data_IF_207909172287
#
_entry.id   IF_207909172287
#
_cell.length_a   1.000
_cell.length_b   1.000
_cell.length_c   1.000
_cell.angle_alpha   90.00
_cell.angle_beta   90.00
_cell.angle_gamma   90.00
#
_symmetry.space_group_name_H-M   'P 1'
#
loop_
_entity.id
_entity.type
_entity.pdbx_description
1 polymer ?
#
# COMPACT_ATOMS: atom_id res chain seq x y z
N UNK A 1 -4.93 -7.08 -1.30
CA UNK A 1 -4.28 -6.93 -0.31
C UNK A 1 -2.80 -6.08 0.04
N UNK A 2 -3.03 -5.91 1.01
CA UNK A 2 -1.45 -4.93 0.65
C UNK A 2 -0.26 -5.47 1.94
N UNK A 3 0.90 -5.77 1.17
CA UNK A 3 1.74 -6.50 1.95
C UNK A 3 3.42 -5.57 1.78
N UNK A 4 3.73 -5.84 3.05
CA UNK A 4 5.08 -5.15 3.58
C UNK A 4 5.85 -5.68 3.67
N UNK A 5 7.39 -5.95 2.73
CA UNK A 5 8.70 -6.52 3.32
C UNK A 5 9.40 -5.69 2.99
N UNK A 6 10.69 -5.90 3.59
CA UNK A 6 11.84 -5.56 3.60
C UNK A 6 12.98 -6.23 3.14
N UNK A 7 14.30 -5.16 1.86
CA UNK A 7 15.14 -5.78 1.33
C UNK A 7 16.40 -5.20 2.25
N UNK A 8 17.41 -4.94 3.27
CA UNK A 8 18.13 -4.15 3.73
C UNK A 8 17.31 -2.97 3.86
N UNK A 9 17.84 -1.72 3.51
CA UNK A 9 16.93 -0.02 4.08
C UNK A 9 16.25 -0.01 3.23
N UNK A 10 15.59 -0.65 2.44
CA UNK A 10 14.31 -0.49 1.80
C UNK A 10 13.10 -1.55 1.99
N UNK A 11 12.07 -0.71 2.52
CA UNK A 11 10.67 -1.17 2.33
C UNK A 11 10.11 -1.22 1.23
N UNK A 12 9.66 -2.25 1.06
CA UNK A 12 8.62 -2.93 -0.48
C UNK A 12 7.19 -3.08 -0.23
N UNK A 13 6.22 -1.96 -0.64
CA UNK A 13 4.74 -2.18 -0.07
C UNK A 13 4.08 -2.80 -1.53
N UNK A 14 4.02 -3.84 -1.81
CA UNK A 14 2.88 -5.00 -2.79
C UNK A 14 1.56 -4.55 -2.73
N UNK A 15 0.49 -4.15 -3.52
CA UNK A 15 -0.66 -3.70 -3.60
C UNK A 15 -0.84 -5.18 -4.72
N UNK A 16 -1.41 -6.23 -3.98
CA UNK A 16 -1.61 -7.20 -4.89
C UNK A 16 -3.85 -7.89 -4.82
N UNK A 17 -3.89 -6.39 -4.96
CA UNK A 17 -5.87 -6.39 -4.72
C UNK A 17 -6.57 -6.82 -6.29
N UNK A 18 -5.70 -7.28 -7.54
CA UNK A 18 -6.61 -6.79 -8.45
C UNK A 18 -6.05 -6.09 -9.61
N UNK A 19 -7.00 -4.63 -9.48
CA UNK A 19 -6.66 -3.22 -9.82
C UNK A 19 -6.07 -2.86 -8.68
N UNK A 20 -5.76 -2.56 -7.37
CA UNK A 20 -5.42 -1.64 -6.34
C UNK A 20 -6.91 -0.60 -6.28
N UNK A 21 -8.09 -1.05 -6.23
CA UNK A 21 -9.17 0.38 -6.35
C UNK A 21 -8.87 0.82 -4.77
N UNK A 22 -8.56 2.12 -4.27
CA UNK A 22 -8.73 3.11 -3.10
C UNK A 22 -10.43 2.84 -2.92
N UNK A 23 -10.30 2.44 -1.54
CA UNK A 23 -12.01 2.21 -0.78
C UNK A 23 -11.21 2.09 0.65
N UNK A 24 -12.29 2.42 1.49
CA UNK A 24 -11.76 2.58 2.97
C UNK A 24 -11.02 1.28 3.60
N UNK A 25 -10.82 0.50 3.31
CA UNK A 25 -10.33 -1.12 3.71
C UNK A 25 -9.17 -1.07 3.18
N UNK A 26 -9.28 -0.42 1.62
CA UNK A 26 -7.59 -0.28 1.17
C UNK A 26 -6.73 1.16 2.07
N UNK A 27 -7.37 2.11 2.27
CA UNK A 27 -7.12 3.45 3.39
C UNK A 27 -6.25 3.05 4.58
N UNK A 28 -7.29 2.18 5.46
CA UNK A 28 -7.13 1.78 6.85
C UNK A 28 -5.89 0.53 6.67
N UNK A 29 -5.47 0.10 5.51
CA UNK A 29 -4.80 -1.33 5.34
C UNK A 29 -3.12 0.02 5.20
N UNK A 30 -3.47 0.70 4.10
CA UNK A 30 -1.66 1.68 3.71
C UNK A 30 -1.35 2.17 5.03
N UNK A 31 -2.40 2.65 5.82
CA UNK A 31 -2.51 3.33 7.14
C UNK A 31 -1.21 2.71 7.67
N UNK A 32 -2.16 1.52 8.28
CA UNK A 32 -1.16 0.54 9.55
C UNK A 32 0.42 0.25 8.61
N UNK A 33 0.50 -0.12 7.51
CA UNK A 33 1.95 0.00 6.76
C UNK A 33 2.65 0.41 6.53
N UNK A 34 2.31 2.10 6.75
CA UNK A 34 3.14 3.36 6.67
C UNK A 34 3.20 3.64 7.95
N UNK A 35 2.53 3.23 9.31
CA UNK A 35 2.81 3.72 10.20
C UNK A 35 3.84 2.47 10.80
N UNK A 36 3.94 1.23 10.24
CA UNK A 36 4.91 0.41 10.59
C UNK A 36 6.50 0.74 9.75
N UNK A 37 6.45 1.06 8.70
CA UNK A 37 7.29 1.88 7.61
C UNK A 37 8.25 3.02 8.65
N UNK A 38 7.44 4.14 9.25
CA UNK A 38 7.98 5.03 9.80
C UNK A 38 8.46 4.41 11.37
N UNK A 39 7.67 3.81 12.28
CA UNK A 39 8.13 3.12 13.33
C UNK A 39 10.22 2.40 13.28
N UNK A 40 10.11 1.50 12.05
CA UNK A 40 10.76 0.58 11.50
C UNK A 40 12.62 1.55 10.95
N UNK A 41 12.05 2.82 10.87
CA UNK A 41 13.01 3.63 9.41
C UNK A 41 13.85 4.57 10.44
N UNK A 42 14.86 3.84 10.95
CA UNK A 42 15.87 4.64 11.75
C UNK A 42 17.52 4.61 10.90
N UNK A 43 18.26 6.03 10.67
CA UNK A 43 18.96 6.12 9.68
C UNK A 43 18.93 6.27 8.04
N UNK A 44 19.44 5.41 6.81
CA UNK A 44 19.11 5.26 5.77
C UNK A 44 17.75 4.15 5.47
N UNK A 45 16.96 4.99 4.87
CA UNK A 45 15.67 4.20 4.68
C UNK A 45 15.15 4.61 3.37
N UNK A 46 14.61 3.60 2.48
CA UNK A 46 13.93 3.99 1.04
C UNK A 46 12.41 3.36 1.45
N UNK A 47 11.11 3.79 0.57
CA UNK A 47 10.35 3.18 0.33
C UNK A 47 9.73 3.08 -0.96
N UNK A 48 9.37 1.76 -1.45
CA UNK A 48 9.07 1.20 -2.61
C UNK A 48 7.61 1.03 -2.31
N UNK A 49 6.83 1.56 -3.28
CA UNK A 49 5.42 1.29 -3.11
C UNK A 49 4.93 0.66 -4.68
N UNK A 50 4.71 -0.69 -5.13
CA UNK A 50 4.31 -1.45 -6.18
C UNK A 50 3.07 -1.95 -6.27
N UNK A 51 2.06 -2.78 -7.46
CA UNK A 51 1.18 -3.05 -7.81
C UNK A 51 2.15 -4.51 -8.63
N UNK A 52 0.42 -5.42 -7.66
CA UNK A 52 1.16 -6.80 -8.16
C UNK A 52 0.16 -6.93 -9.67
N UNK A 53 0.83 -7.68 -10.80
CA UNK A 53 0.61 -7.84 -11.93
C UNK A 53 0.36 -6.55 -13.12
N UNK A 54 -0.47 -6.17 -13.42
CA UNK A 54 -0.60 -5.42 -14.46
C UNK A 54 -1.30 -3.91 -14.25
N UNK A 55 -1.29 -3.45 -12.97
CA UNK A 55 -1.69 -2.13 -12.33
C UNK A 55 -1.10 -2.13 -10.95
N UNK A 56 -0.19 -0.72 -11.10
CA UNK A 56 -0.11 0.03 -9.79
C UNK A 56 -1.19 0.19 -9.05
N UNK A 57 -2.35 0.96 -9.57
CA UNK A 57 -3.39 1.15 -8.73
C UNK A 57 -4.48 1.88 -10.11
N UNK A 58 -5.69 1.43 -9.58
CA UNK A 58 -6.58 2.07 -11.06
C UNK A 58 -7.91 3.23 -10.47
N UNK A 59 -6.91 3.94 -8.88
CA UNK A 59 -7.89 5.08 -8.37
C UNK A 59 -8.53 4.67 -7.64
N UNK A 60 -9.47 5.59 -7.16
CA UNK A 60 -10.70 5.52 -6.67
C UNK A 60 -11.75 4.56 -6.98
N UNK A 61 -12.47 4.02 -6.08
CA UNK A 61 -13.21 2.74 -6.32
C UNK A 61 -14.89 3.60 -5.86
N UNK A 62 -15.02 4.26 -6.99
CA UNK A 62 -16.16 5.15 -7.00
C UNK A 62 -17.88 4.36 -6.47
N UNK A 63 -17.83 3.38 -6.80
CA UNK A 63 -19.00 2.74 -6.46
C UNK A 63 -19.12 2.45 -4.87
N UNK A 64 -17.90 2.24 -4.16
CA UNK A 64 -18.08 1.86 -2.73
C UNK A 64 -17.85 3.23 -2.42
N UNK A 65 -17.34 4.21 -2.61
CA UNK A 65 -17.99 5.54 -2.03
C UNK A 65 -19.08 6.00 -2.27
N UNK A 66 -19.76 5.95 -2.98
CA UNK A 66 -21.02 6.76 -3.32
C UNK A 66 -21.56 4.99 -2.81
N UNK A 67 -21.94 4.81 -1.83
CA UNK A 67 -22.79 3.67 -0.69
C UNK A 67 -22.04 3.48 0.90
N UNK A 68 -21.19 5.01 1.05
CA UNK A 68 -21.00 4.67 2.15
C UNK A 68 -21.87 6.30 2.73
#
# INVERSE_FOLDING_TARGET
MIELTRDGDIHVITMNNGSNMIDPTWQKRMLEVLDTVEAESEGNAGLVITGDGKFFSKGLNVEVIMSL
#
